data_IF_194578757972
#
_entry.id   IF_194578757972
#
_cell.length_a   1.000
_cell.length_b   1.000
_cell.length_c   1.000
_cell.angle_alpha   90.00
_cell.angle_beta   90.00
_cell.angle_gamma   90.00
#
_symmetry.space_group_name_H-M   'P 1'
#
loop_
_entity.id
_entity.type
_entity.pdbx_description
1 polymer ?
#
# COMPACT_ATOMS: atom_id res chain seq x y z
N UNK A 1 -22.39 4.86 -15.51
CA UNK A 1 -21.46 5.98 -14.70
C UNK A 1 -21.18 6.98 -15.87
N UNK A 2 -20.83 8.11 -14.84
CA UNK A 2 -20.69 9.39 -15.66
C UNK A 2 -19.08 9.40 -16.40
N UNK A 3 -19.86 10.04 -17.69
CA UNK A 3 -17.71 10.07 -18.50
C UNK A 3 -16.89 10.89 -17.45
N UNK A 4 -15.54 10.66 -17.84
CA UNK A 4 -14.71 11.34 -16.91
C UNK A 4 -14.59 12.68 -17.18
N UNK A 5 -14.04 13.80 -16.86
CA UNK A 5 -14.00 14.95 -17.25
C UNK A 5 -13.02 15.42 -17.22
N UNK A 6 -12.38 16.33 -18.71
CA UNK A 6 -11.54 16.26 -19.01
C UNK A 6 -10.14 16.47 -17.65
N UNK A 7 -10.17 17.35 -16.59
CA UNK A 7 -9.72 17.42 -15.28
C UNK A 7 -9.46 16.24 -14.76
N UNK A 8 -10.26 15.60 -14.88
CA UNK A 8 -9.47 13.89 -14.55
C UNK A 8 -9.00 13.71 -15.39
N UNK A 9 -8.73 13.58 -17.17
CA UNK A 9 -8.27 12.79 -17.76
C UNK A 9 -6.84 13.44 -17.98
N UNK A 10 -6.61 14.67 -17.67
CA UNK A 10 -5.27 15.54 -17.52
C UNK A 10 -4.51 15.13 -16.13
N UNK A 11 -5.04 14.70 -14.91
CA UNK A 11 -4.37 14.59 -13.35
C UNK A 11 -4.45 13.10 -14.12
N UNK A 12 -4.93 12.20 -14.70
CA UNK A 12 -4.19 11.34 -14.84
C UNK A 12 -3.29 10.92 -15.99
N UNK A 13 -3.25 11.60 -16.90
CA UNK A 13 -2.08 11.62 -18.17
C UNK A 13 -0.51 11.82 -17.04
N UNK A 14 -1.55 13.21 -16.22
CA UNK A 14 0.00 13.35 -15.54
C UNK A 14 0.49 12.62 -14.59
N UNK A 15 -0.08 11.81 -13.86
CA UNK A 15 -0.09 10.45 -12.73
C UNK A 15 0.76 9.34 -14.01
N UNK A 16 0.36 9.24 -15.02
CA UNK A 16 1.11 8.34 -15.69
C UNK A 16 2.76 8.53 -16.24
N UNK A 17 2.54 10.13 -16.71
CA UNK A 17 3.84 10.41 -17.22
C UNK A 17 4.62 10.94 -15.38
N UNK A 18 4.45 10.85 -14.44
CA UNK A 18 5.17 10.92 -13.22
C UNK A 18 5.31 9.73 -12.52
N UNK A 19 4.92 8.62 -13.07
CA UNK A 19 5.16 7.09 -12.59
C UNK A 19 5.99 6.56 -14.17
N UNK A 20 6.49 7.37 -14.79
CA UNK A 20 7.26 6.93 -15.99
C UNK A 20 6.21 5.53 -16.69
N UNK A 21 5.30 5.78 -16.83
CA UNK A 21 4.23 4.43 -17.08
C UNK A 21 4.29 4.72 -18.67
N UNK A 22 5.09 4.58 -19.24
CA UNK A 22 4.58 4.45 -20.54
C UNK A 22 3.47 4.24 -21.96
N UNK A 23 2.87 5.14 -22.44
CA UNK A 23 1.88 4.96 -23.11
C UNK A 23 1.17 3.43 -23.61
N UNK A 24 0.47 3.00 -22.56
CA UNK A 24 0.07 1.36 -22.35
C UNK A 24 -0.92 0.56 -23.61
N UNK A 25 -1.84 1.99 -23.99
CA UNK A 25 -2.75 2.09 -25.20
C UNK A 25 -2.45 2.05 -26.84
N UNK A 26 -0.50 2.02 -27.46
CA UNK A 26 -0.04 1.75 -28.54
C UNK A 26 -0.49 0.37 -29.16
N UNK A 27 -1.07 -0.57 -28.39
CA UNK A 27 -0.56 -2.10 -28.37
C UNK A 27 -1.80 -2.55 -28.69
N UNK A 28 -3.04 -1.91 -28.78
CA UNK A 28 -4.46 -2.26 -29.09
C UNK A 28 -4.72 -2.69 -30.84
N UNK A 29 -3.60 -2.27 -31.76
CA UNK A 29 -3.68 -2.41 -33.50
C UNK A 29 -3.55 -3.79 -33.92
N UNK A 30 -3.03 -4.94 -33.23
CA UNK A 30 -2.61 -6.11 -33.87
C UNK A 30 -3.08 -7.50 -33.37
N UNK A 31 -4.08 -7.34 -32.57
CA UNK A 31 -5.24 -8.85 -32.05
C UNK A 31 -6.30 -8.55 -32.92
N UNK A 32 -6.04 -10.00 -34.35
CA UNK A 32 -7.61 -9.82 -34.97
C UNK A 32 -8.50 -10.75 -33.88
N UNK A 33 -9.48 -10.30 -34.76
CA UNK A 33 -11.04 -10.72 -33.71
C UNK A 33 -10.88 -12.21 -33.84
N UNK A 34 -10.90 -12.68 -32.89
CA UNK A 34 -10.92 -14.22 -32.55
C UNK A 34 -12.93 -13.77 -32.61
N UNK A 35 -13.53 -14.60 -33.07
CA UNK A 35 -15.31 -15.12 -33.15
C UNK A 35 -15.25 -16.44 -32.41
N UNK A 36 -15.96 -16.11 -30.98
CA UNK A 36 -15.93 -17.43 -30.58
C UNK A 36 -17.61 -18.20 -30.86
N UNK A 37 -17.25 -18.63 -31.81
CA UNK A 37 -19.33 -19.41 -31.37
C UNK A 37 -19.71 -19.73 -30.35
N UNK A 38 -21.13 -18.96 -30.52
CA UNK A 38 -22.00 -18.68 -29.20
C UNK A 38 -23.04 -20.02 -29.22
N UNK A 39 -22.68 -21.11 -28.56
CA UNK A 39 -23.50 -22.18 -28.43
C UNK A 39 -24.76 -21.75 -26.88
N UNK A 40 -25.94 -21.66 -27.57
CA UNK A 40 -27.06 -21.52 -26.77
C UNK A 40 -27.56 -22.93 -25.58
N UNK A 41 -27.07 -22.89 -23.96
CA UNK A 41 -27.52 -23.71 -22.99
C UNK A 41 -28.80 -22.91 -22.35
N UNK A 42 -29.44 -23.98 -21.70
CA UNK A 42 -31.05 -24.18 -21.52
C UNK A 42 -31.28 -23.07 -20.37
N UNK A 43 -32.24 -22.41 -20.17
CA UNK A 43 -32.30 -21.26 -19.04
C UNK A 43 -33.05 -22.11 -17.97
N UNK A 44 -32.80 -21.79 -16.58
CA UNK A 44 -33.40 -22.59 -16.02
C UNK A 44 -33.14 -21.47 -14.47
N UNK A 45 -34.22 -21.02 -13.81
CA UNK A 45 -35.16 -19.81 -13.74
C UNK A 45 -34.79 -19.40 -12.01
N UNK A 46 -33.94 -18.69 -11.94
CA UNK A 46 -33.29 -17.78 -10.41
C UNK A 46 -34.92 -16.93 -10.06
N UNK A 47 -34.76 -16.77 -8.45
CA UNK A 47 -36.03 -16.27 -8.12
C UNK A 47 -35.66 -14.85 -8.26
N UNK A 48 -36.99 -13.82 -7.99
CA UNK A 48 -36.84 -12.55 -8.92
C UNK A 48 -36.66 -12.13 -7.24
N UNK A 49 -35.81 -11.20 -6.59
CA UNK A 49 -35.85 -10.35 -5.46
C UNK A 49 -36.31 -8.95 -5.66
N UNK A 50 -37.37 -8.17 -4.78
CA UNK A 50 -37.96 -7.39 -4.88
C UNK A 50 -36.86 -6.02 -5.28
N UNK A 51 -37.33 -4.89 -5.58
CA UNK A 51 -36.08 -4.20 -5.77
C UNK A 51 -36.14 -3.20 -4.75
N UNK A 52 -35.19 -2.93 -3.98
CA UNK A 52 -34.85 -1.96 -3.22
C UNK A 52 -35.30 -0.17 -3.52
N UNK A 53 -36.09 -0.09 -2.83
CA UNK A 53 -36.37 1.55 -2.71
C UNK A 53 -34.99 2.34 -2.29
N UNK A 54 -34.69 3.11 -3.59
CA UNK A 54 -33.47 3.84 -3.15
C UNK A 54 -34.00 5.28 -2.94
N UNK A 55 -34.23 5.48 -1.37
CA UNK A 55 -34.20 6.91 -1.03
C UNK A 55 -33.26 7.83 -1.23
N UNK A 56 -33.71 8.81 -2.10
CA UNK A 56 -32.58 9.60 -2.33
C UNK A 56 -32.01 10.88 -1.18
N UNK A 57 -30.46 10.97 -1.40
CA UNK A 57 -30.40 11.70 -0.21
C UNK A 57 -30.33 13.21 -0.61
N UNK A 58 -30.54 13.97 0.37
CA UNK A 58 -30.82 15.25 -0.31
C UNK A 58 -29.01 15.97 0.09
N UNK A 59 -28.71 17.04 -1.26
CA UNK A 59 -27.50 17.62 -0.90
C UNK A 59 -27.31 18.66 0.89
N UNK A 60 -26.34 18.45 0.65
CA UNK A 60 -25.72 19.35 2.14
C UNK A 60 -25.62 18.97 3.08
N UNK A 61 -24.38 17.72 3.80
CA UNK A 61 -23.88 17.49 5.39
C UNK A 61 -22.50 18.25 4.98
N UNK A 62 -21.92 19.09 5.42
CA UNK A 62 -20.88 18.67 6.07
C UNK A 62 -20.21 17.44 6.66
N UNK A 63 -19.67 16.85 5.97
CA UNK A 63 -18.87 15.26 6.66
C UNK A 63 -18.22 16.02 7.94
N UNK A 64 -18.48 15.66 9.29
CA UNK A 64 -17.90 15.97 10.49
C UNK A 64 -16.56 14.90 10.47
N UNK A 65 -15.47 15.31 10.97
CA UNK A 65 -14.79 14.48 11.26
C UNK A 65 -14.79 13.23 11.25
N UNK A 66 -14.40 12.12 11.05
CA UNK A 66 -14.39 10.85 11.43
C UNK A 66 -13.80 10.48 13.18
N UNK A 67 -14.71 10.06 14.07
CA UNK A 67 -14.21 10.38 15.31
C UNK A 67 -14.20 8.78 15.45
N UNK A 68 -12.96 8.13 15.45
CA UNK A 68 -12.93 6.48 15.56
C UNK A 68 -12.99 6.83 17.27
N UNK A 69 -13.68 5.43 17.68
CA UNK A 69 -14.33 5.30 18.86
C UNK A 69 -13.46 5.19 19.84
N UNK A 70 -12.89 5.77 21.42
CA UNK A 70 -11.67 5.69 22.06
C UNK A 70 -11.32 4.45 21.96
N UNK A 71 -9.83 4.55 22.12
CA UNK A 71 -9.01 3.10 21.19
C UNK A 71 -9.35 2.34 22.62
N UNK A 72 -10.32 1.14 22.94
CA UNK A 72 -10.25 0.12 23.44
C UNK A 72 -8.87 -0.57 24.03
N UNK A 73 -7.91 -0.40 24.75
CA UNK A 73 -6.95 -0.87 24.88
C UNK A 73 -7.07 -2.80 23.84
N UNK A 74 -5.94 -2.55 23.09
CA UNK A 74 -5.12 -3.36 22.58
C UNK A 74 -4.92 -4.59 22.92
N UNK A 75 -4.99 -5.97 22.43
CA UNK A 75 -4.78 -7.09 23.18
C UNK A 75 -2.73 -6.66 23.22
N UNK A 76 -2.22 -5.52 22.16
CA UNK A 76 -0.73 -5.58 21.75
C UNK A 76 -0.29 -4.20 22.93
N UNK A 77 -1.31 -3.57 23.78
CA UNK A 77 -0.79 -2.53 24.79
C UNK A 77 0.09 -3.46 26.00
N UNK A 78 -0.15 -4.78 26.29
CA UNK A 78 0.83 -5.11 27.05
C UNK A 78 2.38 -6.11 26.76
N UNK A 79 2.58 -5.07 25.46
CA UNK A 79 4.37 -5.73 24.82
C UNK A 79 4.90 -5.28 25.66
N UNK A 80 6.06 -5.49 26.60
CA UNK A 80 6.99 -5.00 27.39
C UNK A 80 7.63 -4.04 26.43
N UNK A 81 8.05 -2.82 26.72
CA UNK A 81 8.76 -2.05 26.05
C UNK A 81 9.88 -2.53 25.71
N UNK A 82 10.56 -3.23 24.61
CA UNK A 82 12.03 -3.21 24.23
C UNK A 82 12.63 -2.24 23.50
N UNK A 83 12.80 -1.46 24.57
CA UNK A 83 13.23 0.50 24.48
C UNK A 83 14.50 -0.29 24.03
N UNK A 84 15.05 0.42 22.46
CA UNK A 84 16.86 0.22 22.64
C UNK A 84 17.22 -1.20 22.06
N UNK A 85 16.06 -1.79 20.92
CA UNK A 85 15.93 -3.21 20.53
C UNK A 85 16.66 -2.90 18.73
N UNK A 86 17.53 -3.46 18.27
CA UNK A 86 18.02 -3.41 16.91
C UNK A 86 17.11 -3.98 16.27
N UNK A 87 16.66 -3.74 15.02
CA UNK A 87 16.34 -4.40 14.01
C UNK A 87 16.88 -5.88 13.64
N UNK A 88 18.52 -6.39 13.96
CA UNK A 88 19.24 -7.23 13.94
C UNK A 88 19.18 -7.72 14.92
N UNK A 89 18.98 -7.75 16.42
CA UNK A 89 18.20 -8.59 17.35
C UNK A 89 16.66 -9.13 17.77
N UNK A 90 15.94 -8.08 16.93
CA UNK A 90 14.79 -8.77 16.32
C UNK A 90 15.12 -10.00 15.89
N UNK A 91 15.69 -10.00 14.37
CA UNK A 91 15.93 -10.74 13.43
C UNK A 91 16.25 -12.11 14.12
N UNK A 92 17.48 -11.81 14.82
CA UNK A 92 18.33 -12.82 15.49
C UNK A 92 17.16 -13.96 16.29
N UNK A 93 16.31 -13.02 17.29
CA UNK A 93 15.71 -13.76 18.04
C UNK A 93 14.23 -14.59 17.37
N UNK A 94 13.76 -14.21 15.98
CA UNK A 94 13.18 -14.97 15.15
C UNK A 94 13.33 -15.85 14.91
N UNK A 95 14.60 -15.72 14.62
CA UNK A 95 15.52 -16.82 14.09
C UNK A 95 14.66 -17.90 12.56
N UNK A 96 15.01 -19.41 12.81
CA UNK A 96 14.09 -20.23 12.23
C UNK A 96 12.74 -20.38 13.04
N UNK A 97 11.89 -19.21 12.38
CA UNK A 97 10.60 -19.07 13.54
C UNK A 97 9.98 -20.58 13.46
N UNK A 98 8.72 -21.17 14.46
CA UNK A 98 8.64 -22.22 14.67
C UNK A 98 6.82 -22.12 15.26
N UNK A 99 6.77 -20.93 15.30
CA UNK A 99 5.58 -20.58 16.41
C UNK A 99 4.28 -20.49 15.60
N UNK A 100 4.24 -20.51 14.53
CA UNK A 100 2.76 -20.86 14.27
C UNK A 100 3.04 -21.61 12.94
N UNK A 101 1.78 -22.57 12.75
CA UNK A 101 1.63 -23.23 11.37
C UNK A 101 1.90 -23.36 10.01
N UNK A 102 2.41 -21.57 9.41
CA UNK A 102 3.10 -21.09 8.25
C UNK A 102 4.53 -21.80 7.57
N UNK A 103 5.05 -21.91 9.29
CA UNK A 103 6.41 -22.07 9.62
C UNK A 103 6.62 -23.48 8.05
N UNK A 104 5.39 -24.18 8.46
CA UNK A 104 5.71 -25.42 7.19
C UNK A 104 5.25 -25.60 6.03
N UNK A 105 4.84 -24.11 5.34
CA UNK A 105 4.89 -23.82 3.76
C UNK A 105 5.57 -22.64 3.50
N UNK A 106 6.15 -22.23 3.82
CA UNK A 106 7.18 -21.20 4.15
C UNK A 106 8.93 -21.86 3.17
N UNK A 107 9.50 -21.39 2.70
CA UNK A 107 10.75 -21.75 1.59
C UNK A 107 11.45 -20.69 2.94
N UNK A 108 11.54 -18.94 2.43
CA UNK A 108 12.78 -18.27 3.50
C UNK A 108 11.18 -17.35 4.63
N UNK A 109 11.96 -16.55 5.39
CA UNK A 109 11.28 -15.61 6.51
C UNK A 109 11.67 -14.42 5.68
N UNK A 110 10.43 -13.89 5.42
CA UNK A 110 11.04 -12.42 4.62
C UNK A 110 10.16 -11.36 5.90
N UNK A 111 11.55 -10.90 6.74
CA UNK A 111 11.78 -10.21 7.31
C UNK A 111 10.58 -8.56 8.06
N UNK A 112 11.79 -8.07 6.43
CA UNK A 112 11.81 -6.62 6.28
C UNK A 112 13.02 -6.09 5.47
N UNK A 113 12.98 -5.59 4.83
CA UNK A 113 14.42 -4.64 4.56
C UNK A 113 13.74 -3.09 4.04
N UNK A 114 15.29 -2.87 3.92
CA UNK A 114 15.82 -0.75 4.02
C UNK A 114 16.19 -0.30 5.08
N UNK A 115 15.84 1.04 5.13
CA UNK A 115 16.83 1.77 6.13
C UNK A 115 15.86 1.81 7.15
N UNK A 116 17.13 1.06 8.76
CA UNK A 116 16.93 1.06 9.80
C UNK A 116 16.23 2.32 10.60
N UNK A 117 16.67 3.74 9.95
CA UNK A 117 16.17 4.78 10.08
C UNK A 117 15.29 5.67 9.78
N UNK A 118 14.48 4.92 8.75
CA UNK A 118 13.60 5.49 7.93
C UNK A 118 12.36 5.95 8.36
N UNK A 119 12.09 7.28 8.00
CA UNK A 119 11.10 8.15 7.71
C UNK A 119 9.96 7.77 7.69
N UNK A 120 9.92 6.72 6.63
CA UNK A 120 8.60 6.20 6.07
C UNK A 120 9.00 4.63 6.28
N UNK A 121 7.58 3.95 6.93
CA UNK A 121 7.61 2.31 6.49
C UNK A 121 6.37 2.02 5.70
N UNK A 122 6.19 1.20 5.07
CA UNK A 122 5.33 0.58 4.20
C UNK A 122 4.77 -0.90 4.78
N UNK A 123 3.98 -1.17 5.28
CA UNK A 123 3.41 -2.21 5.60
C UNK A 123 2.67 -2.87 4.66
N UNK A 124 2.29 -4.46 4.38
CA UNK A 124 1.94 -5.37 3.49
C UNK A 124 1.07 -6.06 4.57
N UNK A 125 0.50 -6.95 4.18
CA UNK A 125 -0.04 -8.32 4.74
C UNK A 125 1.03 -9.05 4.79
N UNK A 126 1.21 -9.88 3.70
CA UNK A 126 2.60 -10.96 4.24
C UNK A 126 2.92 -11.57 2.39
N UNK A 127 3.99 -12.10 2.72
CA UNK A 127 4.96 -12.71 1.79
C UNK A 127 4.04 -13.27 0.40
N UNK A 128 4.15 -13.12 -1.07
CA UNK A 128 3.84 -14.19 -1.95
C UNK A 128 4.97 -15.02 -2.79
N UNK A 129 4.16 -15.51 -3.37
CA UNK A 129 5.69 -16.52 -3.69
C UNK A 129 6.93 -16.06 -4.35
N UNK A 130 7.12 -14.98 -4.79
CA UNK A 130 8.50 -14.39 -5.39
C UNK A 130 9.28 -14.09 -3.99
N UNK A 131 8.18 -13.64 -3.20
CA UNK A 131 8.47 -13.00 -1.91
C UNK A 131 9.55 -13.91 -0.48
N UNK A 132 8.55 -15.07 -0.32
CA UNK A 132 8.94 -16.29 -0.02
C UNK A 132 10.23 -16.91 -0.75
N UNK A 133 10.34 -17.57 -1.99
CA UNK A 133 11.52 -17.98 -2.33
C UNK A 133 12.47 -16.64 -2.30
N UNK A 134 13.07 -15.26 -2.39
CA UNK A 134 13.83 -14.88 -2.48
C UNK A 134 14.17 -13.78 -0.73
N UNK A 135 12.99 -14.34 0.06
CA UNK A 135 12.95 -13.89 1.71
C UNK A 135 13.43 -12.10 1.72
N UNK A 136 12.78 -11.65 0.32
CA UNK A 136 12.46 -9.99 0.23
C UNK A 136 11.07 -9.45 0.62
N UNK A 137 10.62 -8.69 0.78
CA UNK A 137 9.17 -7.79 0.84
C UNK A 137 9.11 -7.38 -0.69
N UNK A 138 7.84 -7.53 -1.00
CA UNK A 138 7.13 -6.94 -2.55
C UNK A 138 8.27 -6.97 -3.13
N UNK A 139 8.98 -8.41 -3.91
CA UNK A 139 9.68 -8.11 -4.80
C UNK A 139 8.97 -8.66 -6.50
N UNK A 140 7.35 -9.45 -6.12
CA UNK A 140 6.75 -9.38 -7.09
C UNK A 140 6.20 -8.28 -8.25
N UNK A 141 5.30 -8.77 -9.18
CA UNK A 141 4.78 -7.74 -9.76
C UNK A 141 4.16 -6.31 -9.10
N UNK A 142 3.66 -6.85 -7.61
CA UNK A 142 3.01 -5.84 -6.66
C UNK A 142 4.33 -5.00 -6.28
N UNK A 143 5.55 -5.72 -5.93
CA UNK A 143 6.15 -4.96 -5.50
C UNK A 143 6.85 -4.08 -6.16
N UNK A 144 7.40 -4.45 -7.87
CA UNK A 144 7.23 -3.84 -8.69
C UNK A 144 6.86 -2.15 -8.48
N UNK A 145 5.72 -2.51 -8.73
CA UNK A 145 4.61 -1.30 -8.71
C UNK A 145 4.61 -0.22 -7.31
N UNK A 146 4.62 -0.70 -6.11
CA UNK A 146 5.82 -0.48 -4.91
C UNK A 146 6.87 0.38 -5.20
N UNK A 147 7.87 -0.49 -5.97
CA UNK A 147 8.93 0.27 -5.96
C UNK A 147 8.70 1.70 -7.02
N UNK A 148 7.80 1.99 -7.87
CA UNK A 148 7.42 2.67 -8.95
C UNK A 148 6.72 3.94 -7.63
N UNK A 149 5.89 3.58 -6.71
CA UNK A 149 4.97 4.34 -5.96
C UNK A 149 6.30 5.17 -5.47
N UNK A 150 7.21 4.73 -4.66
CA UNK A 150 8.31 4.92 -3.92
C UNK A 150 9.18 6.03 -4.83
N UNK A 151 9.52 5.87 -5.81
CA UNK A 151 10.06 6.53 -6.85
C UNK A 151 9.10 7.88 -6.99
N UNK A 152 8.05 7.85 -7.46
CA UNK A 152 7.31 8.83 -7.49
C UNK A 152 7.22 9.61 -6.64
N UNK A 153 7.15 9.27 -5.42
CA UNK A 153 7.23 10.50 -4.35
C UNK A 153 8.82 10.56 -4.34
N UNK A 154 9.58 10.29 -5.34
CA UNK A 154 10.76 11.09 -4.85
C UNK A 154 12.27 10.12 -3.88
N UNK A 155 11.46 9.12 -3.41
CA UNK A 155 12.35 8.25 -2.82
C UNK A 155 12.93 7.48 -3.65
N UNK A 156 14.17 6.22 -2.90
CA UNK A 156 14.81 5.16 -3.55
C UNK A 156 14.42 4.21 -2.82
N UNK A 157 14.09 2.93 -3.23
CA UNK A 157 13.31 1.74 -2.20
C UNK A 157 14.59 1.43 -0.76
N UNK A 158 15.46 2.09 -1.06
CA UNK A 158 16.59 1.61 -0.07
C UNK A 158 16.20 3.01 1.61
N UNK A 159 15.77 4.11 1.09
CA UNK A 159 15.30 4.98 2.04
C UNK A 159 14.12 5.19 3.38
N UNK A 160 13.23 4.29 2.94
CA UNK A 160 12.33 3.58 3.65
C UNK A 160 12.30 2.25 3.89
N UNK A 161 11.46 1.86 4.83
CA UNK A 161 11.52 0.41 4.91
C UNK A 161 10.56 -0.19 5.05
N UNK A 162 10.20 -1.86 4.36
CA UNK A 162 9.05 -2.40 4.33
C UNK A 162 9.13 -3.61 4.80
N UNK A 163 8.10 -3.90 5.19
CA UNK A 163 7.89 -5.21 5.59
C UNK A 163 6.29 -5.37 5.90
N UNK A 164 5.79 -6.73 6.16
CA UNK A 164 4.92 -7.26 6.46
C UNK A 164 4.02 -7.66 7.86
N UNK A 165 2.70 -7.50 8.02
CA UNK A 165 2.53 -7.95 9.20
C UNK A 165 2.78 -9.46 9.48
N UNK A 166 2.85 -10.54 8.67
CA UNK A 166 3.35 -12.08 8.72
C UNK A 166 4.57 -12.22 8.19
N UNK A 167 5.50 -12.93 8.77
CA UNK A 167 6.60 -12.95 8.04
C UNK A 167 7.16 -13.93 6.93
N UNK A 168 5.77 -15.28 7.53
CA UNK A 168 5.74 -16.15 6.18
C UNK A 168 5.07 -16.55 5.32
N UNK A 169 4.84 -16.87 4.57
CA UNK A 169 4.09 -16.71 3.22
C UNK A 169 3.09 -17.70 3.60
N UNK A 170 1.25 -17.53 3.50
CA UNK A 170 0.31 -18.53 3.74
C UNK A 170 -0.15 -19.25 2.48
N UNK A 171 -0.43 -20.82 2.74
CA UNK A 171 -0.76 -21.20 1.23
C UNK A 171 -1.64 -20.67 0.26
N UNK A 172 -1.04 -20.96 -0.85
CA UNK A 172 -2.12 -20.48 -1.97
C UNK A 172 -2.16 -18.87 -1.84
N UNK A 173 -1.34 -18.12 -1.34
CA UNK A 173 -1.40 -16.55 -0.88
C UNK A 173 -3.05 -16.27 -0.26
N UNK A 174 -3.37 -17.14 0.24
CA UNK A 174 -4.50 -16.86 1.15
C UNK A 174 -4.34 -15.71 2.34
N UNK A 175 -5.17 -15.33 2.62
CA UNK A 175 -5.72 -13.87 3.85
C UNK A 175 -4.86 -14.85 5.13
N UNK A 176 -3.86 -14.39 5.93
CA UNK A 176 -3.76 -14.82 7.00
C UNK A 176 -4.83 -14.99 7.93
N UNK A 177 -4.56 -16.28 8.94
CA UNK A 177 -5.84 -16.38 10.31
C UNK A 177 -5.71 -15.44 11.43
N UNK A 178 -6.19 -15.22 12.21
CA UNK A 178 -6.03 -14.76 13.14
C UNK A 178 -4.96 -14.53 14.43
N UNK A 179 -5.05 -16.36 14.58
CA UNK A 179 -3.75 -17.09 15.04
C UNK A 179 -2.43 -16.34 14.71
N UNK A 180 -2.16 -16.56 13.15
CA UNK A 180 -1.45 -16.35 12.67
C UNK A 180 -0.90 -15.14 12.67
N UNK A 181 -1.38 -14.02 12.75
CA UNK A 181 -1.93 -12.39 12.64
C UNK A 181 -1.21 -12.40 14.71
N UNK A 182 -1.53 -12.96 15.07
CA UNK A 182 -1.39 -12.80 16.56
C UNK A 182 0.13 -13.32 16.85
N UNK A 183 0.37 -14.33 16.47
CA UNK A 183 1.57 -14.93 16.66
C UNK A 183 3.12 -13.95 16.49
N UNK A 184 2.41 -13.63 14.45
CA UNK A 184 3.59 -13.04 14.32
C UNK A 184 3.83 -11.31 14.00
N UNK A 185 2.34 -10.50 14.72
CA UNK A 185 2.70 -9.01 14.60
C UNK A 185 3.11 -8.61 15.97
N UNK A 186 3.70 -9.35 16.76
CA UNK A 186 4.41 -8.85 17.71
C UNK A 186 5.88 -7.86 17.28
N UNK A 187 6.77 -8.94 16.45
CA UNK A 187 7.88 -8.73 16.14
C UNK A 187 7.81 -7.35 14.91
N UNK A 188 6.64 -7.49 14.27
CA UNK A 188 6.27 -6.14 13.42
C UNK A 188 6.33 -5.24 14.61
N UNK A 189 5.81 -5.14 15.75
CA UNK A 189 5.74 -4.23 16.80
C UNK A 189 6.84 -3.53 16.77
N UNK A 190 7.68 -4.22 17.35
CA UNK A 190 8.93 -3.98 17.78
C UNK A 190 10.15 -3.43 16.59
N UNK A 191 10.06 -4.14 15.50
CA UNK A 191 10.48 -3.27 14.43
C UNK A 191 10.10 -1.91 14.31
N UNK A 192 8.76 -1.47 13.89
CA UNK A 192 8.12 0.14 14.52
C UNK A 192 8.42 0.79 15.65
N UNK A 193 8.93 0.33 16.80
CA UNK A 193 9.49 0.22 18.16
C UNK A 193 11.19 0.85 17.77
N UNK A 194 12.06 0.00 17.22
CA UNK A 194 13.16 0.29 16.76
C UNK A 194 13.39 1.04 15.94
N UNK A 195 12.51 1.20 14.43
CA UNK A 195 12.37 2.25 13.42
C UNK A 195 11.98 3.58 13.92
N UNK A 196 11.28 3.86 14.29
CA UNK A 196 10.07 4.87 15.01
C UNK A 196 10.24 5.92 13.91
N UNK A 197 9.64 5.45 12.91
CA UNK A 197 9.02 6.21 11.52
C UNK A 197 8.03 7.41 12.29
N UNK A 198 8.54 8.21 11.35
CA UNK A 198 7.58 9.64 11.05
C UNK A 198 6.31 9.26 10.51
N UNK A 199 6.40 8.46 9.90
CA UNK A 199 4.91 8.09 8.91
C UNK A 199 4.93 6.41 8.84
N UNK A 200 3.22 5.98 8.92
CA UNK A 200 3.40 4.02 8.59
C UNK A 200 2.39 4.52 7.19
N UNK A 201 2.54 3.75 6.10
CA UNK A 201 1.72 3.59 5.18
C UNK A 201 1.63 2.04 5.33
N UNK A 202 -0.18 1.84 5.44
CA UNK A 202 -0.76 0.42 5.48
C UNK A 202 -0.64 -0.04 3.96
N UNK A 203 -0.99 -0.70 3.41
CA UNK A 203 -1.13 -1.37 1.85
C UNK A 203 -1.99 -2.19 2.54
N UNK A 204 -3.25 -1.98 1.84
CA UNK A 204 -4.35 -2.95 1.87
C UNK A 204 -5.44 -3.11 3.50
N UNK A 205 -6.25 -3.75 3.53
CA UNK A 205 -7.09 -3.82 4.16
C UNK A 205 -6.75 -4.61 5.58
N UNK A 206 -5.83 -5.65 5.62
CA UNK A 206 -5.20 -6.63 7.18
C UNK A 206 -4.56 -5.68 7.79
N UNK A 207 -3.50 -5.23 6.46
CA UNK A 207 -2.47 -4.18 7.51
C UNK A 207 -2.91 -3.34 8.13
N UNK A 208 -3.86 -2.11 7.75
CA UNK A 208 -4.49 -1.32 8.59
C UNK A 208 -5.23 -2.02 9.73
N UNK A 209 -6.13 -2.49 9.70
CA UNK A 209 -7.00 -3.37 10.63
C UNK A 209 -6.34 -3.91 11.74
N UNK A 210 -5.20 -4.61 11.13
CA UNK A 210 -4.57 -5.17 12.47
C UNK A 210 -3.94 -4.63 13.16
N UNK A 211 -3.22 -3.53 12.33
CA UNK A 211 -2.71 -2.41 13.68
C UNK A 211 -3.00 -1.58 14.37
N UNK A 212 -4.63 -1.37 13.97
CA UNK A 212 -5.39 -0.32 14.59
C UNK A 212 -6.99 -0.82 15.61
N UNK A 213 -6.93 -2.56 15.61
CA UNK A 213 -7.71 -3.38 16.27
C UNK A 213 -8.90 -3.40 15.50
N UNK A 214 -9.15 -2.81 14.01
CA UNK A 214 -10.69 -2.70 13.85
C UNK A 214 -10.96 -3.12 12.39
N UNK A 215 -11.95 -3.34 12.44
CA UNK A 215 -12.89 -3.81 11.08
C UNK A 215 -13.42 -2.92 10.47
N UNK A 216 -12.61 -1.88 10.82
CA UNK A 216 -13.25 -0.72 9.46
C UNK A 216 -12.78 -1.09 8.14
N UNK A 217 -13.08 -1.06 7.04
CA UNK A 217 -13.06 -0.96 5.38
C UNK A 217 -11.72 -0.06 5.22
N UNK A 218 -11.02 -0.30 4.73
CA UNK A 218 -9.93 0.69 3.78
C UNK A 218 -10.51 1.83 2.80
N UNK A 219 -11.50 1.55 2.21
CA UNK A 219 -12.54 2.68 1.73
C UNK A 219 -13.14 3.88 2.25
N UNK A 220 -13.31 3.39 3.39
CA UNK A 220 -13.67 4.25 4.13
C UNK A 220 -12.62 5.32 5.04
N UNK A 221 -11.73 4.91 5.35
CA UNK A 221 -10.61 5.74 5.74
C UNK A 221 -9.18 6.20 5.03
N UNK A 222 -8.77 5.35 3.91
CA UNK A 222 -8.12 5.69 3.12
C UNK A 222 -7.86 6.88 2.93
N UNK A 223 -6.12 7.52 2.88
CA UNK A 223 -5.86 8.79 2.31
C UNK A 223 -5.99 9.77 3.83
N UNK A 224 -6.39 9.42 4.84
CA UNK A 224 -6.56 10.21 6.39
C UNK A 224 -5.27 9.72 7.21
N UNK A 225 -5.08 10.47 7.94
CA UNK A 225 -3.85 10.55 8.93
C UNK A 225 -4.66 9.71 10.35
N UNK A 226 -3.98 8.86 11.10
CA UNK A 226 -4.23 8.61 12.42
C UNK A 226 -3.25 8.53 13.00
N UNK A 227 -3.03 8.92 14.70
CA UNK A 227 -2.17 8.97 15.26
C UNK A 227 -1.84 7.15 15.49
N UNK A 228 -0.68 6.52 15.58
CA UNK A 228 -0.70 5.21 15.88
C UNK A 228 1.13 5.20 16.51
N UNK A 229 0.89 5.53 17.86
CA UNK A 229 2.19 4.49 18.87
C UNK A 229 3.06 5.83 18.38
N UNK A 230 2.89 7.21 18.61
CA UNK A 230 3.96 8.25 18.31
C UNK A 230 4.32 8.68 16.63
N UNK A 231 3.69 7.84 15.54
CA UNK A 231 4.08 8.31 14.52
C UNK A 231 2.48 8.19 13.75
N UNK A 232 2.29 9.40 12.66
CA UNK A 232 1.08 9.30 11.68
C UNK A 232 0.89 8.01 10.78
N UNK A 233 -0.01 7.43 10.88
CA UNK A 233 -0.31 6.03 10.52
C UNK A 233 -1.61 6.36 8.70
N UNK A 234 -1.13 6.12 7.72
CA UNK A 234 -2.39 6.46 6.66
C UNK A 234 -2.59 4.74 5.87
N UNK A 235 -4.04 4.45 5.85
CA UNK A 235 -3.90 4.01 4.98
C UNK A 235 -4.42 3.47 3.09
N UNK A 236 -3.76 3.32 2.60
CA UNK A 236 -4.19 3.09 1.17
C UNK A 236 -3.70 1.70 0.36
N UNK A 237 -4.93 1.87 -1.06
CA UNK A 237 -5.19 0.54 -1.53
C UNK A 237 -3.88 -0.61 -1.36
N UNK A 238 -3.53 -1.64 -1.51
CA UNK A 238 -2.67 -2.57 -1.60
C UNK A 238 -2.07 -2.70 -3.18
N UNK A 239 -0.59 -3.02 -3.69
CA UNK A 239 -0.59 -2.86 -4.76
C UNK A 239 -1.18 -3.78 -5.88
N UNK A 240 -1.40 -4.63 -5.41
CA UNK A 240 -1.98 -6.00 -5.92
C UNK A 240 -3.50 -5.59 -6.07
N UNK A 241 -4.16 -5.10 -5.56
CA UNK A 241 -5.47 -4.53 -5.78
C UNK A 241 -5.11 -3.49 -6.93
N UNK A 242 -4.43 -2.63 -7.21
CA UNK A 242 -4.24 -1.71 -8.12
C UNK A 242 -3.93 -2.47 -9.70
N UNK A 243 -3.01 -3.54 -9.36
CA UNK A 243 -3.06 -4.58 -10.68
C UNK A 243 -3.99 -4.99 -11.23
N UNK A 244 -5.01 -4.94 -10.37
CA UNK A 244 -6.59 -5.65 -11.29
C UNK A 244 -7.31 -4.71 -11.18
N UNK A 245 -7.61 -3.20 -10.40
CA UNK A 245 -7.84 -1.91 -10.74
C UNK A 245 -7.52 -0.75 -10.89
N UNK A 246 -6.67 -0.48 -12.34
CA UNK A 246 -6.11 0.46 -12.46
C UNK A 246 -6.42 1.71 -12.30
N UNK A 247 -8.09 1.87 -12.35
CA UNK A 247 -8.47 3.48 -12.20
C UNK A 247 -8.43 3.89 -10.60
N UNK A 248 -8.21 2.92 -9.54
CA UNK A 248 -7.77 3.29 -7.89
C UNK A 248 -6.25 3.73 -7.89
N UNK A 249 -5.43 3.97 -8.78
CA UNK A 249 -4.28 4.33 -9.05
C UNK A 249 -4.02 5.90 -8.55
N UNK A 250 -4.65 6.75 -9.36
CA UNK A 250 -5.80 8.18 -8.94
C UNK A 250 -5.72 8.28 -7.45
N UNK A 251 -6.15 7.78 -6.80
CA UNK A 251 -6.76 7.69 -5.47
C UNK A 251 -5.74 7.28 -4.49
N UNK A 252 -5.05 6.13 -4.90
CA UNK A 252 -3.58 6.10 -4.12
C UNK A 252 -2.53 6.96 -4.29
N UNK A 253 -2.35 7.86 -5.51
CA UNK A 253 -1.38 9.09 -5.61
C UNK A 253 -1.68 9.82 -5.06
N UNK A 254 -2.90 10.52 -4.89
CA UNK A 254 -3.61 11.66 -3.79
C UNK A 254 -3.25 11.61 -2.11
N UNK A 255 -3.04 9.70 -1.77
CA UNK A 255 -2.72 9.42 -0.53
C UNK A 255 -1.27 9.43 -0.65
N UNK A 256 -0.61 8.93 -1.22
CA UNK A 256 0.87 9.52 -1.53
C UNK A 256 1.55 10.81 -1.11
N UNK A 257 0.31 11.65 -2.25
CA UNK A 257 1.03 13.30 -2.20
C UNK A 257 0.74 13.73 -0.66
N UNK A 258 -0.15 13.09 0.41
CA UNK A 258 -0.14 14.08 1.32
C UNK A 258 0.82 13.23 2.36
N UNK A 259 1.25 12.33 2.16
CA UNK A 259 2.43 11.52 2.62
C UNK A 259 4.08 12.44 2.76
N UNK A 260 3.88 12.49 1.14
CA UNK A 260 4.85 13.43 0.77
C UNK A 260 4.73 14.94 1.39
N UNK A 261 3.84 15.82 1.12
CA UNK A 261 3.72 16.91 1.92
C UNK A 261 4.10 16.86 3.64
N UNK A 262 3.46 15.89 3.90
CA UNK A 262 3.54 15.47 5.64
C UNK A 262 4.96 15.48 6.13
N UNK A 263 5.90 15.00 4.87
CA UNK A 263 7.14 14.58 5.76
C UNK A 263 8.44 15.35 4.94
N UNK A 264 7.99 16.24 4.06
CA UNK A 264 8.67 17.57 3.24
C UNK A 264 9.51 16.88 2.20
N UNK A 265 8.91 16.13 1.86
CA UNK A 265 9.55 15.55 0.41
C UNK A 265 9.48 16.20 -0.98
N UNK A 266 11.06 16.09 -1.49
CA UNK A 266 10.66 17.16 -2.45
C UNK A 266 10.32 16.78 -4.05
N UNK A 267 9.73 15.59 -3.71
CA UNK A 267 8.47 14.99 -4.46
C UNK A 267 9.40 15.04 -6.28
N UNK A 268 9.03 13.93 -7.40
CA UNK A 268 9.43 14.23 -7.76
C UNK A 268 9.87 15.43 -9.28
N UNK A 269 10.09 16.39 -9.01
CA UNK A 269 10.51 17.60 -10.03
C UNK A 269 9.92 17.04 -11.46
N UNK A 270 9.05 17.66 -12.36
CA UNK A 270 8.65 17.10 -13.67
C UNK A 270 9.83 16.86 -14.33
N UNK A 271 10.12 15.81 -15.43
CA UNK A 271 11.07 16.43 -16.08
C UNK A 271 11.13 17.24 -17.02
N UNK A 272 11.57 18.20 -17.18
CA UNK A 272 11.55 19.64 -18.16
C UNK A 272 12.02 20.87 -17.81
N UNK A 273 12.52 20.85 -16.21
CA UNK A 273 13.30 22.37 -16.11
C UNK A 273 14.53 21.85 -15.57
N UNK A 274 15.62 21.75 -16.48
CA UNK A 274 16.89 22.43 -16.80
C UNK A 274 16.63 23.73 -16.55
N UNK A 275 18.00 24.36 -15.69
CA UNK A 275 18.33 25.43 -15.89
C UNK A 275 18.95 26.50 -17.23
N UNK A 276 18.33 26.48 -17.85
CA UNK A 276 19.35 26.89 -19.50
C UNK A 276 18.81 28.39 -18.88
N UNK A 277 20.69 28.57 -18.87
CA UNK A 277 20.56 30.23 -19.04
C UNK A 277 21.03 31.16 -17.97
N UNK A 278 22.45 31.04 -17.38
CA UNK A 278 23.40 31.66 -16.71
C UNK A 278 24.04 32.36 -17.60
N UNK A 279 23.86 33.28 -18.61
CA UNK A 279 24.38 34.00 -19.62
C UNK A 279 25.56 34.84 -18.48
N UNK A 280 26.71 34.61 -19.33
CA UNK A 280 28.05 34.88 -18.83
C UNK A 280 28.18 36.36 -20.01
N UNK A 281 27.74 37.34 -19.42
CA UNK A 281 28.03 38.87 -19.51
C UNK A 281 29.46 39.59 -19.51
N UNK A 282 30.27 38.24 -20.08
CA UNK A 282 31.44 39.64 -19.62
C UNK A 282 31.80 40.85 -21.20
N UNK A 283 31.51 41.88 -20.26
CA UNK A 283 31.98 42.92 -21.05
C UNK A 283 33.36 43.81 -20.85
N UNK A 284 34.09 43.30 -22.45
CA UNK A 284 34.96 44.06 -22.36
C UNK A 284 34.67 45.76 -22.21
N UNK A 285 36.18 46.44 -21.57
CA UNK A 285 35.57 47.83 -21.51
C UNK A 285 37.19 48.28 -20.66
#
# INVERSE_FOLDING_TARGET
MPAPTRSMLEEWLKFFDDMSLGPFYLDRQTRGRVEVPVSPAPVAGEPVLPPDTFSQSAPGAEQEPFQLPALVPSLFDQVESHAGETLEQIREELGDCHRCRLCSHRHTIVFGVGNPRAELVFIGEGPGAEEDAQGLPFVGRAGQLLTQMIQAMGLKREDVYICNIIKCRPPENRTPEKDEIATCSPFLLRQLDAIRPKVICCLGNVAFQTLLGTTVGISKVRGQFMDYRGAKLMATFHPAYLLRNPNAKGEVWTDLKKIIAHLGLPGKKPAGSSPEGAALNSTEG
#
